data_IF_609623457958
#
_entry.id   IF_609623457958
#
_cell.length_a   1.000
_cell.length_b   1.000
_cell.length_c   1.000
_cell.angle_alpha   90.00
_cell.angle_beta   90.00
_cell.angle_gamma   90.00
#
_symmetry.space_group_name_H-M   'P 1'
#
loop_
_entity.id
_entity.type
_entity.pdbx_description
1 polymer ?
#
# COMPACT_ATOMS: atom_id res chain seq x y z
N UNK A 1 -19.04 -14.10 44.41
CA UNK A 1 -18.49 -14.37 43.00
C UNK A 1 -17.45 -13.28 42.87
N UNK A 2 -16.06 -14.15 42.20
CA UNK A 2 -15.14 -13.80 42.14
C UNK A 2 -15.54 -12.70 40.75
N UNK A 3 -15.04 -11.26 40.68
CA UNK A 3 -14.75 -10.34 39.68
C UNK A 3 -13.88 -11.06 38.79
N UNK A 4 -14.23 -10.91 37.49
CA UNK A 4 -13.19 -11.76 36.18
C UNK A 4 -12.57 -10.49 35.92
N UNK A 5 -11.20 -10.73 36.38
CA UNK A 5 -10.26 -9.95 35.64
C UNK A 5 -10.01 -10.00 34.54
N UNK A 6 -10.65 -9.51 33.33
CA UNK A 6 -10.34 -9.49 31.72
C UNK A 6 -9.28 -8.80 31.28
N UNK A 7 -7.96 -8.70 32.15
CA UNK A 7 -7.08 -8.18 31.59
C UNK A 7 -5.49 -8.94 31.60
N UNK A 8 -5.47 -10.46 31.86
CA UNK A 8 -4.73 -10.50 32.82
C UNK A 8 -3.72 -11.89 31.53
N UNK A 9 -4.83 -11.85 30.20
CA UNK A 9 -4.09 -12.46 29.09
C UNK A 9 -3.74 -11.48 27.94
N UNK A 10 -3.28 -10.22 28.55
CA UNK A 10 -2.97 -8.82 26.75
C UNK A 10 -1.41 -9.98 26.95
N UNK A 11 -0.48 -10.07 27.78
CA UNK A 11 0.74 -10.44 27.24
C UNK A 11 0.95 -11.69 26.66
N UNK A 12 0.28 -13.09 26.26
CA UNK A 12 0.34 -13.82 25.15
C UNK A 12 -0.32 -13.43 24.32
N UNK A 13 -1.28 -12.68 23.99
CA UNK A 13 -1.95 -12.37 22.27
C UNK A 13 -0.89 -11.21 22.07
N UNK A 14 -0.09 -10.33 22.95
CA UNK A 14 0.81 -9.72 22.31
C UNK A 14 2.09 -10.34 21.83
N UNK A 15 2.07 -11.72 21.74
CA UNK A 15 3.37 -12.15 21.21
C UNK A 15 3.48 -12.83 20.18
N UNK A 16 2.12 -12.02 19.07
CA UNK A 16 1.96 -12.80 17.63
C UNK A 16 1.01 -11.84 16.73
N UNK A 17 1.37 -10.55 17.21
CA UNK A 17 1.21 -9.43 16.39
C UNK A 17 3.05 -9.22 15.80
N UNK A 18 3.29 -9.72 15.25
CA UNK A 18 4.68 -9.16 14.17
C UNK A 18 3.89 -7.56 14.01
N UNK A 19 4.59 -6.47 14.96
CA UNK A 19 4.52 -4.96 14.61
C UNK A 19 5.07 -4.61 13.56
N UNK A 20 4.41 -4.62 12.56
CA UNK A 20 4.36 -4.34 11.24
C UNK A 20 4.84 -2.76 11.10
N UNK A 21 5.80 -2.21 10.80
CA UNK A 21 6.12 -1.03 10.75
C UNK A 21 4.98 -0.08 10.04
N UNK A 22 4.81 1.18 10.48
CA UNK A 22 3.60 2.00 10.05
C UNK A 22 4.33 2.72 8.80
N UNK A 23 3.12 2.65 7.77
CA UNK A 23 3.17 3.15 6.79
C UNK A 23 3.46 4.41 6.72
N UNK A 24 4.20 4.79 5.31
CA UNK A 24 4.30 6.64 5.13
C UNK A 24 3.87 7.15 3.85
N UNK A 25 3.06 7.99 4.14
CA UNK A 25 1.92 8.57 3.06
C UNK A 25 2.52 9.67 2.88
N UNK A 26 3.42 9.98 1.03
CA UNK A 26 3.98 11.07 1.14
C UNK A 26 2.58 11.77 -0.19
N UNK A 27 2.06 12.96 0.23
CA UNK A 27 1.29 13.47 -0.15
C UNK A 27 1.48 14.81 -0.69
N UNK A 28 0.99 15.32 -1.77
CA UNK A 28 0.97 16.26 -2.63
C UNK A 28 0.66 16.75 -3.77
N UNK A 29 0.44 18.08 -4.79
CA UNK A 29 -0.02 18.08 -6.02
C UNK A 29 0.72 17.27 -6.69
N UNK A 30 0.18 17.29 -8.12
CA UNK A 30 0.71 16.33 -9.34
C UNK A 30 1.70 17.62 -9.92
N UNK A 31 3.21 16.79 -10.35
CA UNK A 31 4.38 17.75 -10.60
C UNK A 31 4.88 18.34 -9.24
N UNK A 32 5.04 18.15 -8.00
CA UNK A 32 5.42 18.10 -6.89
C UNK A 32 6.83 17.63 -6.82
N UNK A 33 7.19 16.84 -7.40
CA UNK A 33 8.53 15.89 -7.37
C UNK A 33 8.12 14.40 -6.10
N UNK A 34 6.83 14.19 -6.15
CA UNK A 34 7.01 13.10 -5.10
C UNK A 34 7.52 11.79 -5.52
N UNK A 35 7.36 11.49 -7.22
CA UNK A 35 8.43 10.30 -7.08
C UNK A 35 9.40 10.36 -7.23
N UNK A 36 10.09 11.44 -7.73
CA UNK A 36 11.61 11.39 -7.50
C UNK A 36 12.14 11.52 -6.04
N UNK A 37 11.53 11.79 -5.06
CA UNK A 37 11.57 12.12 -3.88
C UNK A 37 11.46 10.41 -3.11
N UNK A 38 10.62 9.73 -3.49
CA UNK A 38 10.12 8.11 -3.59
C UNK A 38 11.14 7.55 -3.92
N UNK A 39 11.77 7.48 -5.00
CA UNK A 39 12.77 7.43 -6.07
C UNK A 39 14.04 7.24 -4.82
N UNK A 40 14.26 8.14 -4.83
CA UNK A 40 15.96 9.14 -4.09
C UNK A 40 15.98 8.13 -2.69
N UNK A 41 14.98 7.95 -1.84
CA UNK A 41 14.36 7.54 -0.61
C UNK A 41 14.64 6.01 -0.96
N UNK A 42 14.02 5.37 -1.49
CA UNK A 42 14.31 4.22 -2.23
C UNK A 42 16.11 3.55 -2.62
N UNK A 43 16.27 4.32 -3.62
CA UNK A 43 17.69 4.43 -3.56
C UNK A 43 18.63 4.40 -2.38
N UNK A 44 18.50 5.01 -1.66
CA UNK A 44 18.98 5.93 -0.44
C UNK A 44 19.33 4.42 0.58
N UNK A 45 17.86 4.14 1.39
CA UNK A 45 18.14 3.01 2.34
C UNK A 45 17.25 1.87 1.57
N UNK A 46 18.63 0.81 0.98
CA UNK A 46 18.61 -0.31 -0.05
C UNK A 46 18.25 -1.15 1.16
N UNK A 47 17.49 -2.25 0.57
CA UNK A 47 17.40 -4.06 1.35
C UNK A 47 16.26 -4.07 2.32
N UNK A 48 16.36 -3.29 3.16
CA UNK A 48 15.23 -3.85 4.59
C UNK A 48 14.50 -2.63 5.21
N UNK A 49 15.00 -1.46 4.73
CA UNK A 49 14.01 -0.04 5.33
C UNK A 49 12.35 0.07 5.06
N UNK A 50 12.88 0.13 3.59
CA UNK A 50 11.49 0.83 2.80
C UNK A 50 11.31 -0.36 1.32
N UNK A 51 9.85 -0.45 0.90
CA UNK A 51 8.81 -1.15 -0.24
C UNK A 51 8.25 0.16 -0.66
N UNK A 52 7.61 0.21 -1.93
CA UNK A 52 6.66 0.89 -2.49
C UNK A 52 5.24 0.07 -2.51
N UNK A 53 4.07 0.24 -2.38
CA UNK A 53 3.01 -0.05 -2.44
C UNK A 53 2.64 0.01 -4.18
N UNK A 54 2.97 -0.81 -5.09
CA UNK A 54 2.26 -0.74 -6.38
C UNK A 54 1.20 -0.83 -6.68
N UNK A 55 0.26 0.19 -7.04
CA UNK A 55 -1.42 0.81 -7.72
C UNK A 55 -1.77 0.46 -8.54
N UNK A 56 -2.90 -0.26 -8.13
CA UNK A 56 -3.51 -0.69 -9.92
C UNK A 56 -4.36 0.96 -10.35
N UNK A 57 -4.80 0.47 -11.74
CA UNK A 57 -4.67 1.49 -12.54
C UNK A 57 -5.61 0.61 -13.84
N UNK A 58 -7.01 1.51 -14.70
CA UNK A 58 -7.33 1.32 -15.54
C UNK A 58 -6.69 1.98 -16.94
N UNK A 59 -6.08 2.51 -16.75
CA UNK A 59 -5.14 3.68 -18.01
C UNK A 59 -4.26 2.15 -18.43
N UNK A 60 -4.11 2.58 -19.66
CA UNK A 60 -2.89 1.65 -20.22
C UNK A 60 -1.69 1.64 -20.11
N UNK A 61 -0.49 1.11 -20.00
CA UNK A 61 0.15 1.56 -19.79
C UNK A 61 1.39 2.37 -20.79
N UNK A 62 2.12 3.27 -20.49
CA UNK A 62 2.47 4.22 -21.35
C UNK A 62 4.25 2.93 -22.01
N UNK A 63 4.47 3.37 -23.09
CA UNK A 63 5.96 2.73 -23.43
C UNK A 63 6.90 2.93 -22.00
N UNK A 64 7.65 1.58 -21.91
CA UNK A 64 8.18 1.62 -20.47
C UNK A 64 7.64 1.49 -19.73
N UNK A 65 6.85 1.88 -19.19
CA UNK A 65 5.92 1.06 -17.83
C UNK A 65 5.82 -0.91 -18.11
N UNK A 66 6.15 -1.12 -16.74
CA UNK A 66 6.09 -2.33 -16.26
C UNK A 66 4.77 -3.04 -15.54
N UNK A 67 4.25 -3.79 -15.99
CA UNK A 67 3.22 -4.17 -15.17
C UNK A 67 3.82 -4.70 -13.64
N UNK A 68 3.23 -4.47 -12.53
CA UNK A 68 3.04 -4.79 -11.23
C UNK A 68 4.99 -4.19 -10.56
N UNK A 69 5.28 -3.36 -11.45
CA UNK A 69 6.48 -2.59 -11.09
C UNK A 69 5.70 -0.86 -11.26
N UNK A 70 5.49 -0.66 -12.21
CA UNK A 70 4.62 0.77 -11.71
C UNK A 70 3.22 1.19 -11.46
N UNK A 71 2.61 -0.08 -12.03
CA UNK A 71 1.19 -0.09 -11.72
C UNK A 71 0.46 -1.67 -11.89
N UNK A 72 0.03 -2.04 -11.36
CA UNK A 72 -1.32 -3.30 -11.80
C UNK A 72 -2.09 -2.54 -12.48
N UNK A 73 -1.75 -2.87 -14.12
CA UNK A 73 -2.43 -2.11 -15.27
C UNK A 73 -3.97 -3.29 -15.33
N UNK A 74 -5.48 -2.78 -14.85
CA UNK A 74 -6.25 -3.70 -14.70
C UNK A 74 -7.23 -3.17 -15.66
N UNK A 75 -8.02 -4.23 -16.18
CA UNK A 75 -9.86 -3.96 -16.44
C UNK A 75 -10.72 -2.88 -15.62
N UNK A 76 -11.64 -1.92 -16.44
CA UNK A 76 -12.52 -0.95 -15.37
C UNK A 76 -13.32 -1.97 -14.49
N UNK A 77 -13.69 -3.03 -14.84
CA UNK A 77 -14.61 -4.26 -14.31
C UNK A 77 -13.74 -5.08 -13.56
N UNK A 78 -12.89 -5.56 -13.43
CA UNK A 78 -11.80 -5.78 -12.68
C UNK A 78 -11.56 -4.75 -11.53
N UNK A 79 -11.29 -3.59 -11.45
CA UNK A 79 -11.29 -3.00 -9.95
C UNK A 79 -12.36 -2.40 -9.46
N UNK A 80 -13.37 -1.98 -10.34
CA UNK A 80 -14.91 -1.74 -9.66
C UNK A 80 -15.06 -2.90 -8.65
N UNK A 81 -15.31 -4.30 -9.39
CA UNK A 81 -14.98 -5.72 -8.62
C UNK A 81 -14.45 -5.49 -7.07
N UNK A 82 -13.23 -5.17 -6.98
CA UNK A 82 -12.46 -5.06 -6.15
C UNK A 82 -12.93 -3.61 -5.49
N UNK A 83 -13.67 -2.73 -5.77
CA UNK A 83 -13.86 -1.61 -5.10
C UNK A 83 -15.13 -2.05 -4.52
N UNK A 84 -16.37 -2.51 -4.98
CA UNK A 84 -16.96 -2.74 -4.42
C UNK A 84 -17.20 -4.09 -3.36
N UNK A 85 -15.99 -5.28 -3.48
CA UNK A 85 -15.89 -5.98 -1.91
C UNK A 85 -14.81 -5.49 -1.19
N UNK A 86 -14.66 -3.93 -1.18
CA UNK A 86 -13.78 -3.25 -0.11
C UNK A 86 -12.17 -3.50 -0.10
N UNK A 87 -11.63 -4.30 -1.25
CA UNK A 87 -10.27 -4.23 -1.40
C UNK A 87 -9.33 -3.42 -1.26
N UNK A 88 -10.04 -1.66 -1.65
CA UNK A 88 -9.20 -0.31 -1.49
C UNK A 88 -9.12 -0.09 -0.38
N UNK A 89 -7.97 0.62 0.09
CA UNK A 89 -7.30 1.36 1.19
C UNK A 89 -8.12 3.26 0.73
N UNK A 90 -7.54 3.22 -0.44
CA UNK A 90 -8.18 4.85 -1.41
C UNK A 90 -8.05 4.12 -2.59
N UNK A 91 -9.20 5.22 -3.35
CA UNK A 91 -9.38 5.02 -5.11
C UNK A 91 -9.84 6.49 -5.42
N UNK A 92 -9.50 6.87 -6.79
CA UNK A 92 -10.23 8.31 -7.54
C UNK A 92 -10.11 7.86 -8.75
N UNK A 93 -10.84 8.47 -9.69
CA UNK A 93 -10.94 8.37 -11.15
C UNK A 93 -10.26 9.90 -11.58
N UNK A 94 -9.44 9.76 -12.41
CA UNK A 94 -8.95 10.89 -13.15
C UNK A 94 -8.76 10.56 -14.27
N UNK A 95 -9.42 11.65 -15.15
CA UNK A 95 -9.22 11.63 -16.72
C UNK A 95 -10.36 10.49 -16.98
N UNK A 96 -10.90 10.21 -16.79
CA UNK A 96 -11.56 8.52 -16.75
C UNK A 96 -11.10 7.20 -17.19
N UNK A 97 -9.75 7.39 -16.13
CA UNK A 97 -9.21 6.47 -15.27
C UNK A 97 -9.44 6.35 -13.98
N UNK A 98 -9.55 5.04 -13.58
CA UNK A 98 -9.31 4.81 -12.19
C UNK A 98 -7.85 4.23 -11.57
N UNK A 99 -7.83 5.04 -10.40
CA UNK A 99 -6.12 4.48 -9.49
C UNK A 99 -6.79 3.86 -7.97
N UNK A 100 -6.00 3.22 -7.69
CA UNK A 100 -5.88 3.47 -6.27
C UNK A 100 -5.02 2.23 -5.90
N UNK A 101 -4.82 1.95 -4.66
CA UNK A 101 -3.83 1.59 -3.53
C UNK A 101 -4.84 -0.11 -2.78
N UNK A 102 -4.47 -1.10 -3.21
CA UNK A 102 -5.09 -2.45 -2.44
C UNK A 102 -4.83 -2.52 -0.97
N UNK A 103 -5.69 -2.61 0.01
CA UNK A 103 -5.05 -3.05 1.11
C UNK A 103 -3.81 -4.26 0.98
N UNK A 104 -4.13 -5.55 -0.31
CA UNK A 104 -2.90 -6.46 -0.57
C UNK A 104 -1.87 -5.99 -1.09
N UNK A 105 -1.78 -4.48 -1.44
CA UNK A 105 -0.22 -4.17 -2.02
C UNK A 105 0.45 -3.58 -1.00
N UNK A 106 -0.28 -2.64 0.38
CA UNK A 106 0.40 -2.14 1.26
C UNK A 106 0.75 -3.30 2.09
N UNK A 107 -0.32 -4.58 2.20
CA UNK A 107 0.19 -6.04 3.38
C UNK A 107 1.37 -6.64 2.65
N UNK A 108 1.90 -6.97 1.24
CA UNK A 108 2.66 -7.73 0.62
C UNK A 108 4.06 -7.06 0.90
N UNK A 109 4.21 -5.12 1.18
CA UNK A 109 5.20 -4.57 1.31
C UNK A 109 5.74 -4.98 2.97
N UNK A 110 4.40 -4.43 4.04
CA UNK A 110 4.42 -4.58 5.10
C UNK A 110 5.65 -6.04 5.73
N UNK A 111 4.72 -7.88 4.85
CA UNK A 111 4.98 -8.77 5.06
C UNK A 111 6.36 -9.34 4.61
N UNK A 112 6.93 -8.29 3.71
CA UNK A 112 8.63 -8.40 3.44
C UNK A 112 9.36 -7.89 4.59
N UNK A 113 8.87 -7.71 5.71
CA UNK A 113 9.71 -6.55 6.49
C UNK A 113 9.61 -4.94 6.61
N UNK A 114 9.68 -4.46 5.42
CA UNK A 114 9.74 -3.33 5.21
C UNK A 114 8.59 -2.08 5.00
N UNK A 115 8.75 -1.06 5.67
CA UNK A 115 7.98 0.11 5.76
C UNK A 115 7.55 0.43 4.06
N UNK A 116 6.25 0.49 4.24
CA UNK A 116 5.54 0.49 3.26
C UNK A 116 5.22 2.14 3.08
N UNK A 117 5.85 2.60 1.40
CA UNK A 117 5.60 4.12 1.30
C UNK A 117 4.24 3.81 0.22
N UNK A 118 2.79 4.97 0.66
CA UNK A 118 2.11 5.54 -0.32
C UNK A 118 2.04 6.92 -1.30
N UNK A 119 1.89 6.96 -2.08
CA UNK A 119 2.15 8.24 -2.84
C UNK A 119 0.38 8.38 -3.05
#
# INVERSE_FOLDING_TARGET
APECDIFSNDHELNSRMEYFARPVVISGPSGVGKGTLINELLKRFPSSSFGFSVSHTTRQPRPGEVDGEHYHFVTKDQIQASIDNGEFIEYSEVHGNIYGTSYLAVQSVMASGRICILD
#
